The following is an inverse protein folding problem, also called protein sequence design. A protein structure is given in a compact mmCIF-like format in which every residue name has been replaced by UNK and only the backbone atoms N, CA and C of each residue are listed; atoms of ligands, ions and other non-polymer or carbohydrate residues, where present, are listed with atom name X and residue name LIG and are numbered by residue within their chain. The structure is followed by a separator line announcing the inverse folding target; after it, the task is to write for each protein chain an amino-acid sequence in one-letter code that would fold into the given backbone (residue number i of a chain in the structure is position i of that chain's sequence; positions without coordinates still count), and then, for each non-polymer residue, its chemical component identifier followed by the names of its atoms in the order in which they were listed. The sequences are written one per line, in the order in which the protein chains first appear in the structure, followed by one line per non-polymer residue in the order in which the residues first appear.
data_IF_635705245946
#
_entry.id   IF_635705245946
#
_cell.length_a   1.000
_cell.length_b   1.000
_cell.length_c   1.000
_cell.angle_alpha   90.00
_cell.angle_beta   90.00
_cell.angle_gamma   90.00
#
_symmetry.space_group_name_H-M   'P 1'
#
loop_
_entity.id
_entity.type
_entity.pdbx_description
1 polymer ?
#
# COMPACT_ATOMS: atom_id res chain seq x y z
N UNK A 1 -36.05 -11.59 17.50
CA UNK A 1 -36.58 -10.95 16.09
C UNK A 1 -35.11 -11.72 15.33
N UNK A 2 -35.67 -12.39 14.58
CA UNK A 2 -34.61 -12.99 13.33
C UNK A 2 -34.39 -12.00 12.61
N UNK A 3 -33.21 -11.86 12.24
CA UNK A 3 -32.32 -10.81 11.23
C UNK A 3 -32.50 -11.25 10.12
N UNK A 4 -33.55 -10.90 9.18
CA UNK A 4 -33.82 -10.76 7.60
C UNK A 4 -32.63 -10.27 6.99
N UNK A 5 -31.23 -10.64 6.83
CA UNK A 5 -30.06 -11.17 5.86
C UNK A 5 -30.90 -10.90 4.72
N UNK A 6 -31.66 -10.34 4.01
CA UNK A 6 -31.88 -10.41 2.77
C UNK A 6 -30.62 -10.29 1.73
N UNK A 7 -30.38 -11.31 0.31
CA UNK A 7 -29.13 -10.92 -0.39
C UNK A 7 -28.98 -9.73 -1.03
N UNK A 8 -29.76 -9.28 -1.23
CA UNK A 8 -30.27 -7.63 -1.88
C UNK A 8 -29.25 -6.72 -0.90
N UNK A 9 -29.15 -6.91 0.21
CA UNK A 9 -28.33 -5.75 1.56
C UNK A 9 -27.35 -6.38 1.20
N UNK A 10 -26.72 -7.83 1.48
CA UNK A 10 -25.23 -8.41 0.34
C UNK A 10 -24.60 -7.51 -0.14
N UNK A 11 -25.28 -7.85 -1.97
CA UNK A 11 -25.20 -7.46 -2.83
C UNK A 11 -24.97 -5.77 -3.31
N UNK A 12 -25.78 -5.24 -1.59
CA UNK A 12 -25.49 -3.70 -1.77
C UNK A 12 -24.42 -3.14 -1.27
N UNK A 13 -24.03 -4.46 -0.27
CA UNK A 13 -22.76 -4.25 0.63
C UNK A 13 -21.59 -4.65 -0.13
N UNK A 14 -21.86 -5.47 -1.18
CA UNK A 14 -20.27 -5.49 -2.04
C UNK A 14 -20.38 -4.75 -3.08
N UNK A 15 -21.30 -3.93 -3.24
CA UNK A 15 -21.43 -2.55 -4.31
C UNK A 15 -20.78 -1.45 -3.73
N UNK A 16 -21.07 -1.25 -2.67
CA UNK A 16 -19.95 -0.03 -1.02
C UNK A 16 -19.08 -0.33 -0.76
N UNK A 17 -17.86 -1.07 -1.92
CA UNK A 17 -17.00 -1.28 -1.53
C UNK A 17 -15.93 0.48 -1.49
N UNK A 18 -16.22 0.71 -0.46
CA UNK A 18 -15.09 2.09 -0.54
C UNK A 18 -13.68 1.67 -0.82
N UNK A 19 -13.33 2.24 -2.03
CA UNK A 19 -11.96 1.55 -1.86
C UNK A 19 -10.39 1.88 -1.38
N UNK A 20 -10.59 3.19 -0.50
CA UNK A 20 -9.93 3.45 0.26
C UNK A 20 -10.02 3.04 1.32
N UNK A 21 -8.53 2.02 2.10
CA UNK A 21 -8.59 2.18 3.34
C UNK A 21 -7.36 2.88 3.73
N UNK A 22 -7.21 4.02 4.41
CA UNK A 22 -5.89 4.59 5.15
C UNK A 22 -5.00 3.53 6.12
N UNK A 23 -4.07 2.95 5.81
CA UNK A 23 -3.24 2.18 6.45
C UNK A 23 -2.94 3.53 7.56
N UNK A 24 -3.13 3.48 9.29
CA UNK A 24 -2.53 3.90 9.95
C UNK A 24 -0.73 3.55 10.42
N UNK A 25 -0.19 4.56 10.74
CA UNK A 25 1.32 4.26 10.80
C UNK A 25 1.53 3.09 12.23
N UNK A 26 0.61 3.52 13.10
CA UNK A 26 0.49 2.16 14.11
C UNK A 26 0.41 0.53 13.61
N UNK A 27 -0.24 0.86 12.88
CA UNK A 27 -1.08 -0.60 12.20
C UNK A 27 0.37 -1.28 11.40
N UNK A 28 1.04 0.24 10.94
CA UNK A 28 2.04 -0.47 10.24
C UNK A 28 3.46 -1.00 11.18
N UNK A 29 3.62 0.02 12.09
CA UNK A 29 5.00 -0.55 13.14
C UNK A 29 4.54 -2.30 13.97
N UNK A 30 3.06 -1.85 14.49
CA UNK A 30 2.44 -3.37 14.53
C UNK A 30 2.68 -4.34 13.94
N UNK A 31 2.76 -4.39 12.55
CA UNK A 31 2.97 -5.61 12.05
C UNK A 31 4.81 -5.82 11.51
N UNK A 32 5.21 -4.48 11.26
CA UNK A 32 6.40 -4.55 10.79
C UNK A 32 7.66 -5.11 12.05
N UNK A 33 7.23 -5.07 12.93
CA UNK A 33 8.13 -5.34 14.30
C UNK A 33 8.82 -6.62 13.74
N UNK A 34 7.90 -7.72 13.74
CA UNK A 34 8.04 -9.13 13.12
C UNK A 34 9.46 -9.19 12.14
N UNK A 35 9.18 -8.01 11.20
CA UNK A 35 10.13 -8.89 9.58
C UNK A 35 11.45 -7.74 9.73
N UNK A 36 11.53 -7.22 11.14
CA UNK A 36 12.95 -6.25 10.81
C UNK A 36 14.17 -6.95 10.50
N UNK A 37 14.32 -8.22 10.73
CA UNK A 37 15.52 -9.03 10.43
C UNK A 37 15.51 -9.30 8.65
N UNK A 38 14.82 -9.25 7.89
CA UNK A 38 14.43 -9.48 6.69
C UNK A 38 14.70 -8.14 5.86
N UNK A 39 15.10 -6.97 6.39
CA UNK A 39 15.00 -5.66 5.80
C UNK A 39 16.92 -5.28 5.40
N UNK A 40 17.40 -6.01 5.92
CA UNK A 40 19.13 -5.59 6.17
C UNK A 40 19.54 -5.92 4.92
N UNK A 41 20.20 -4.48 4.20
CA UNK A 41 20.65 -4.32 3.24
C UNK A 41 19.84 -4.61 1.64
N UNK A 42 18.81 -4.23 2.38
CA UNK A 42 17.07 -5.10 1.01
C UNK A 42 17.16 -3.32 0.45
N UNK A 43 16.53 -3.22 -0.81
CA UNK A 43 15.69 -2.03 -1.39
C UNK A 43 14.29 -2.16 -0.79
N UNK A 44 13.76 -1.65 -0.60
CA UNK A 44 12.39 -1.35 0.22
C UNK A 44 11.50 -0.49 -1.16
N UNK A 45 10.28 -0.91 -1.31
CA UNK A 45 9.67 -0.37 -2.51
C UNK A 45 8.07 0.04 -1.79
N UNK A 46 7.68 1.28 -1.72
CA UNK A 46 6.28 1.73 -1.22
C UNK A 46 5.76 2.65 -2.58
N UNK A 47 4.99 1.96 -3.54
CA UNK A 47 4.05 2.31 -4.22
C UNK A 47 3.04 2.79 -3.28
N UNK A 48 2.48 3.90 -3.59
CA UNK A 48 1.36 4.59 -2.90
C UNK A 48 1.00 5.58 -3.63
N UNK A 49 0.08 6.39 -3.02
CA UNK A 49 -1.11 7.74 -3.98
C UNK A 49 0.12 8.81 -3.73
N UNK A 50 0.49 9.09 -2.48
CA UNK A 50 1.32 10.06 -2.35
C UNK A 50 2.58 9.78 -1.25
N UNK A 51 3.63 9.75 -1.62
CA UNK A 51 5.02 9.68 -0.97
C UNK A 51 4.98 10.52 0.36
N UNK A 52 4.63 11.80 -0.10
CA UNK A 52 4.83 12.83 1.15
C UNK A 52 4.13 12.44 2.44
N UNK A 53 2.86 12.05 2.23
CA UNK A 53 1.59 11.98 3.18
C UNK A 53 1.85 9.84 3.64
N UNK A 54 2.35 9.62 2.85
CA UNK A 54 2.68 8.28 2.88
C UNK A 54 2.84 7.22 4.40
N UNK A 55 2.29 6.62 5.40
CA UNK A 55 2.83 6.19 6.27
C UNK A 55 3.92 4.93 6.36
N UNK A 56 4.17 4.39 5.30
CA UNK A 56 4.79 3.43 4.87
C UNK A 56 6.19 4.09 4.33
N UNK A 57 6.03 4.98 3.34
CA UNK A 57 6.96 5.76 3.48
C UNK A 57 7.78 6.15 4.21
N UNK A 58 7.11 6.90 5.51
CA UNK A 58 7.41 7.68 6.71
C UNK A 58 7.87 6.69 7.68
N UNK A 59 7.33 5.45 7.90
CA UNK A 59 8.00 4.06 8.63
C UNK A 59 9.67 3.86 7.88
N UNK A 60 9.60 3.48 6.88
CA UNK A 60 10.90 3.16 6.16
C UNK A 60 11.83 4.54 6.38
N UNK A 61 12.00 5.37 6.13
CA UNK A 61 12.74 6.57 5.88
C UNK A 61 13.00 6.88 7.38
N UNK A 62 12.30 6.81 8.41
CA UNK A 62 12.35 7.05 9.92
C UNK A 62 13.15 5.96 10.22
N UNK A 63 13.06 4.99 10.04
CA UNK A 63 13.65 3.60 10.49
C UNK A 63 14.86 3.37 9.56
N UNK A 64 14.82 3.91 8.35
CA UNK A 64 15.97 3.44 7.65
C UNK A 64 17.39 3.21 8.03
N UNK A 65 18.12 3.24 8.88
CA UNK A 65 19.35 2.89 9.32
C UNK A 65 18.85 1.69 10.54
N UNK A 66 18.51 2.45 11.24
CA UNK A 66 17.75 0.49 12.65
C UNK A 66 17.28 -0.36 11.69
N UNK A 67 16.73 -0.08 10.56
CA UNK A 67 16.56 -1.43 9.58
C UNK A 67 17.47 -1.67 8.73
N UNK A 68 18.99 -0.96 8.28
CA UNK A 68 19.99 -1.40 7.74
C UNK A 68 19.48 -1.63 6.44
N UNK A 69 18.49 -0.47 5.72
CA UNK A 69 18.42 -0.94 4.72
C UNK A 69 19.60 -0.19 3.74
N UNK A 70 19.48 -0.75 1.99
CA UNK A 70 20.25 -0.24 1.70
C UNK A 70 19.79 0.60 0.60
N UNK A 71 18.42 0.87 0.28
CA UNK A 71 17.91 1.83 -0.83
C UNK A 71 16.18 1.87 -0.06
N UNK A 72 15.64 3.04 -0.18
CA UNK A 72 14.39 3.11 -0.13
C UNK A 72 13.74 3.74 -1.44
N UNK A 73 12.66 3.49 -2.07
CA UNK A 73 11.77 3.48 -3.10
C UNK A 73 10.65 3.79 -3.06
N UNK A 74 9.30 4.97 -3.54
CA UNK A 74 8.54 5.39 -3.27
C UNK A 74 7.87 6.08 -4.31
N UNK A 75 6.92 5.28 -5.20
CA UNK A 75 6.28 5.87 -6.53
C UNK A 75 4.72 5.99 -6.26
N UNK A 76 4.23 7.14 -7.27
CA UNK A 76 3.08 8.03 -6.93
C UNK A 76 2.05 7.66 -8.24
N UNK A 77 1.61 7.32 -8.16
CA UNK A 77 0.63 7.09 -9.79
C UNK A 77 -0.46 8.77 -9.34
N UNK A 78 -0.81 9.00 -10.19
CA UNK A 78 -1.49 10.55 -10.88
C UNK A 78 -2.46 10.36 -12.14
N UNK A 79 -3.28 10.35 -11.20
CA UNK A 79 -4.60 9.99 -12.26
C UNK A 79 -5.09 11.30 -13.32
N UNK A 80 -4.24 10.91 -14.96
CA UNK A 80 -5.00 11.50 -15.75
C UNK A 80 -6.38 11.92 -16.37
N UNK A 81 -6.74 12.81 -15.67
CA UNK A 81 -8.66 13.13 -16.14
C UNK A 81 -8.55 13.40 -17.85
N UNK A 82 -8.94 12.57 -18.35
CA UNK A 82 -9.13 12.83 -19.89
C UNK A 82 -10.41 13.76 -19.77
N UNK A 83 -10.55 14.76 -20.47
CA UNK A 83 -11.67 16.06 -20.20
C UNK A 83 -11.80 17.15 -19.60
N UNK A 84 -10.59 17.49 -19.10
CA UNK A 84 -10.53 19.04 -18.21
C UNK A 84 -9.62 19.95 -19.21
N UNK A 85 -10.29 20.28 -19.94
CA UNK A 85 -9.88 21.10 -21.30
C UNK A 85 -8.92 22.66 -20.20
N UNK A 86 -7.92 23.27 -20.51
CA UNK A 86 -6.94 24.27 -20.12
C UNK A 86 -6.66 24.95 -18.97
N UNK A 87 -5.34 24.36 -19.20
CA UNK A 87 -4.72 25.24 -17.40
C UNK A 87 -4.12 24.59 -16.37
N UNK A 88 -3.38 23.41 -16.47
CA UNK A 88 -2.42 23.39 -15.73
C UNK A 88 -1.69 21.63 -16.12
N UNK A 89 -0.47 21.57 -16.53
CA UNK A 89 -0.17 20.77 -17.44
C UNK A 89 -0.52 19.01 -16.62
N UNK A 90 -0.88 18.20 -17.67
CA UNK A 90 -0.56 16.73 -17.13
C UNK A 90 0.21 16.58 -16.22
N UNK A 91 -0.03 15.78 -14.66
CA UNK A 91 0.95 15.74 -13.84
C UNK A 91 1.44 14.62 -14.33
N UNK A 92 2.15 14.35 -14.90
CA UNK A 92 2.88 12.88 -14.87
C UNK A 92 3.40 12.55 -13.34
N UNK A 93 3.17 11.16 -13.00
CA UNK A 93 3.43 10.31 -12.22
C UNK A 93 4.83 10.65 -11.70
N UNK A 94 5.28 10.23 -10.41
CA UNK A 94 6.78 10.96 -9.42
C UNK A 94 7.13 9.97 -8.84
N UNK A 95 8.68 9.60 -8.50
CA UNK A 95 9.12 8.43 -7.29
C UNK A 95 10.26 9.21 -7.04
N UNK A 96 10.41 8.60 -5.79
CA UNK A 96 11.48 9.06 -4.97
C UNK A 96 12.49 7.94 -4.36
N UNK A 97 13.51 8.68 -4.79
CA UNK A 97 14.30 7.33 -4.51
C UNK A 97 15.23 8.04 -2.99
N UNK A 98 15.54 7.35 -2.38
CA UNK A 98 16.75 7.50 -1.08
C UNK A 98 17.66 6.28 -1.19
N UNK A 99 18.89 6.62 -0.67
CA UNK A 99 20.58 6.04 -0.83
C UNK A 99 20.79 5.99 0.66
N UNK A 100 21.46 5.19 1.26
CA UNK A 100 22.22 5.59 2.50
C UNK A 100 23.40 6.19 2.05
N UNK A 101 23.78 8.10 2.58
CA UNK A 101 25.05 9.05 2.22
C UNK A 101 25.38 8.38 3.77
N UNK A 102 26.66 8.56 3.27
CA UNK A 102 27.50 8.10 5.17
C UNK A 102 27.25 9.24 5.64
N UNK A 103 26.80 8.70 6.67
CA UNK A 103 26.61 9.42 8.14
C UNK A 103 25.87 10.44 8.20
N UNK A 104 24.95 10.70 7.18
CA UNK A 104 24.33 11.53 7.14
C UNK A 104 22.42 10.90 7.39
N UNK A 105 21.73 11.71 8.41
CA UNK A 105 20.24 11.08 8.86
C UNK A 105 19.34 11.39 7.81
N UNK A 106 18.70 10.73 7.29
CA UNK A 106 17.58 10.69 6.17
C UNK A 106 16.43 12.17 6.83
N UNK A 107 16.54 13.08 5.82
CA UNK A 107 15.76 14.37 5.37
C UNK A 107 15.01 14.52 4.43
N UNK A 108 13.74 14.43 4.63
CA UNK A 108 12.84 14.01 3.41
C UNK A 108 12.95 15.07 2.53
N UNK A 109 13.35 16.29 2.81
CA UNK A 109 13.43 17.51 1.96
C UNK A 109 14.83 17.33 0.89
N UNK A 110 15.40 16.25 1.09
CA UNK A 110 17.09 15.78 0.29
C UNK A 110 16.53 14.98 -0.37
N UNK A 111 15.24 13.86 -0.60
CA UNK A 111 15.42 12.94 -1.09
C UNK A 111 14.81 13.72 -2.32
N UNK A 112 15.95 12.52 -3.45
CA UNK A 112 15.73 13.10 -5.08
C UNK A 112 14.13 12.55 -5.24
N UNK A 113 13.41 14.03 -5.91
CA UNK A 113 12.09 13.03 -7.02
C UNK A 113 12.72 13.02 -7.85
N UNK A 114 11.76 12.35 -8.63
CA UNK A 114 11.90 12.48 -10.26
C UNK A 114 10.72 12.03 -11.33
N UNK A 115 10.38 12.88 -11.97
CA UNK A 115 8.79 12.43 -12.50
C UNK A 115 9.13 10.87 -13.83
N UNK A 116 7.85 10.78 -13.54
CA UNK A 116 7.69 9.32 -14.66
C UNK A 116 7.27 10.37 -16.39
N UNK A 117 7.51 9.83 -17.20
CA UNK A 117 6.99 10.11 -18.29
C UNK A 117 5.49 10.16 -18.46
N UNK A 118 5.01 9.01 -17.95
CA UNK A 118 3.43 8.05 -17.89
C UNK A 118 2.78 8.69 -16.11
N UNK A 119 1.89 8.55 -16.41
CA UNK A 119 0.85 8.58 -14.99
C UNK A 119 1.69 8.27 -14.11
N UNK A 120 2.30 7.07 -13.88
CA UNK A 120 2.87 6.63 -12.59
C UNK A 120 2.14 4.78 -12.29
N UNK A 121 1.07 4.86 -13.36
CA UNK A 121 0.34 3.26 -13.01
C UNK A 121 1.88 1.60 -12.81
N UNK A 122 0.88 1.50 -11.90
CA UNK A 122 1.74 0.00 -11.45
C UNK A 122 2.38 -0.83 -12.54
N UNK A 123 1.34 -0.75 -13.53
CA UNK A 123 1.86 -1.73 -14.95
C UNK A 123 2.98 -1.18 -15.71
N UNK A 124 3.14 0.35 -15.76
CA UNK A 124 4.04 0.89 -16.83
C UNK A 124 5.15 0.00 -16.78
N UNK A 125 5.89 0.33 -17.63
CA UNK A 125 7.28 -0.21 -17.77
C UNK A 125 7.72 0.82 -16.78
N UNK A 126 8.12 1.63 -16.78
CA UNK A 126 8.99 2.92 -15.80
C UNK A 126 9.08 2.08 -14.42
N UNK A 127 7.57 2.10 -13.71
CA UNK A 127 7.52 1.51 -12.74
C UNK A 127 7.55 -0.01 -12.29
N UNK A 128 7.50 -0.56 -13.06
CA UNK A 128 7.77 -2.32 -13.41
C UNK A 128 9.79 -2.11 -13.24
N UNK A 129 9.77 -1.01 -13.67
CA UNK A 129 11.33 -1.20 -13.83
C UNK A 129 11.91 -0.54 -12.04
N UNK A 130 11.43 0.24 -11.49
CA UNK A 130 11.43 0.48 -10.03
C UNK A 130 11.06 -0.79 -9.33
N UNK A 131 10.34 -1.51 -9.45
CA UNK A 131 9.79 -3.15 -8.62
C UNK A 131 10.77 -3.88 -9.43
N UNK A 132 11.56 -4.00 -10.47
CA UNK A 132 12.72 -4.91 -10.51
C UNK A 132 14.40 -4.24 -9.92
N UNK A 133 14.25 -2.97 -9.36
CA UNK A 133 15.53 -2.79 -8.72
C UNK A 133 14.94 -3.34 -7.47
N UNK A 134 13.58 -3.09 -6.56
CA UNK A 134 13.31 -3.73 -5.66
C UNK A 134 13.84 -5.18 -5.13
N UNK A 135 13.91 -5.19 -3.81
CA UNK A 135 14.06 -6.62 -2.94
C UNK A 135 12.38 -7.18 -2.32
N UNK A 136 12.03 -6.02 -1.82
CA UNK A 136 10.81 -6.29 -1.16
C UNK A 136 9.78 -5.20 -1.48
N UNK A 137 8.81 -5.49 -1.40
CA UNK A 137 7.41 -4.13 -1.58
C UNK A 137 6.92 -4.39 -0.21
N UNK A 138 6.77 -3.29 0.02
CA UNK A 138 5.56 -2.89 1.33
C UNK A 138 4.46 -1.95 1.15
N UNK A 139 3.28 -2.12 1.02
CA UNK A 139 2.04 -0.99 0.32
C UNK A 139 0.57 -1.79 1.18
N UNK A 140 -0.12 -1.02 0.43
CA UNK A 140 -1.72 -1.26 0.70
C UNK A 140 -2.28 -0.92 -0.49
N UNK A 141 -2.36 -1.80 -1.24
CA UNK A 141 -2.91 -1.68 -2.61
C UNK A 141 -4.43 -1.50 -2.71
N UNK A 142 -5.06 -0.90 -3.15
CA UNK A 142 -6.47 -0.58 -3.48
C UNK A 142 -7.03 -2.21 -3.53
N UNK A 143 -8.55 -2.20 -3.27
CA UNK A 143 -8.89 -3.70 -3.15
C UNK A 143 -9.50 -4.16 -4.55
N UNK A 144 -9.89 -2.98 -5.41
CA UNK A 144 -9.93 -3.24 -6.55
C UNK A 144 -8.66 -4.23 -7.53
N UNK A 145 -7.30 -3.47 -7.66
CA UNK A 145 -6.19 -3.96 -7.66
C UNK A 145 -5.64 -4.76 -6.76
N UNK A 146 -5.90 -5.28 -5.74
CA UNK A 146 -4.95 -6.22 -4.74
C UNK A 146 -4.50 -7.20 -6.19
N UNK A 147 -5.79 -8.23 -6.71
CA UNK A 147 -5.37 -9.66 -7.12
C UNK A 147 -4.19 -9.36 -8.55
N UNK A 148 -4.40 -8.34 -9.25
CA UNK A 148 -3.66 -7.81 -10.27
C UNK A 148 -2.37 -7.31 -9.93
N UNK A 149 -2.12 -6.84 -8.46
CA UNK A 149 -0.76 -6.24 -8.28
C UNK A 149 -0.38 -7.47 -7.34
N UNK A 150 -0.44 -8.49 -6.22
CA UNK A 150 -0.14 -9.99 -6.00
C UNK A 150 0.53 -10.55 -7.44
N UNK A 151 -0.46 -10.45 -8.52
CA UNK A 151 0.25 -11.66 -9.10
C UNK A 151 1.33 -10.73 -10.03
N UNK A 152 1.37 -9.75 -10.28
CA UNK A 152 2.67 -9.14 -10.28
C UNK A 152 3.52 -8.98 -9.35
N UNK A 153 3.58 -8.67 -8.64
CA UNK A 153 4.62 -9.53 -7.31
C UNK A 153 5.14 -10.91 -7.33
N UNK A 154 4.20 -11.55 -7.37
CA UNK A 154 4.56 -13.38 -7.55
C UNK A 154 5.83 -13.42 -8.87
N UNK A 155 4.92 -12.39 -10.15
CA UNK A 155 5.37 -13.05 -11.51
C UNK A 155 6.93 -12.34 -11.20
N UNK A 156 7.45 -11.02 -10.75
CA UNK A 156 8.75 -10.45 -10.82
C UNK A 156 9.67 -11.25 -9.19
N UNK A 157 8.92 -12.13 -8.79
CA UNK A 157 9.84 -13.14 -7.53
C UNK A 157 10.06 -12.22 -6.80
N UNK A 158 9.05 -11.13 -6.25
CA UNK A 158 9.53 -10.15 -5.22
C UNK A 158 9.04 -10.77 -3.82
N UNK A 159 10.17 -10.37 -2.74
CA UNK A 159 9.18 -10.26 -1.34
C UNK A 159 8.34 -9.51 -1.29
N UNK A 160 7.21 -9.36 0.11
CA UNK A 160 6.09 -8.65 -0.07
C UNK A 160 5.46 -8.41 1.26
N UNK A 161 4.94 -7.57 2.23
CA UNK A 161 4.02 -7.45 2.77
C UNK A 161 3.25 -6.66 2.24
N UNK A 162 1.44 -6.89 2.19
CA UNK A 162 0.74 -6.42 1.79
C UNK A 162 -0.48 -6.31 2.75
N UNK A 163 -0.31 -5.05 3.87
CA UNK A 163 -1.69 -4.22 4.68
C UNK A 163 -3.19 -5.06 3.68
N UNK A 164 -3.66 -5.71 3.80
CA UNK A 164 -4.95 -5.53 3.08
C UNK A 164 -6.11 -6.10 3.94
N UNK A 165 -7.53 -6.07 3.42
CA UNK A 165 -8.66 -6.41 4.13
C UNK A 165 -8.88 -7.82 4.11
N UNK A 166 -9.25 -8.34 5.33
CA UNK A 166 -9.00 -9.87 5.84
C UNK A 166 -9.70 -10.75 4.52
N UNK A 167 -10.80 -10.11 3.93
CA UNK A 167 -11.60 -10.78 2.82
C UNK A 167 -10.72 -11.12 1.51
N UNK A 168 -9.57 -10.09 1.52
CA UNK A 168 -8.53 -10.70 0.25
C UNK A 168 -7.73 -11.96 0.30
N UNK A 169 -8.23 -13.02 1.62
CA UNK A 169 -7.73 -14.25 1.93
C UNK A 169 -8.61 -15.37 0.95
N UNK A 170 -10.29 -14.42 1.14
CA UNK A 170 -10.79 -15.67 0.18
C UNK A 170 -10.90 -16.16 -1.05
N UNK A 171 -10.14 -14.70 -2.05
CA UNK A 171 -9.88 -14.89 -3.56
C UNK A 171 -9.38 -16.67 -3.71
N UNK A 172 -9.98 -16.57 -4.50
CA UNK A 172 -9.05 -18.24 -5.10
C UNK A 172 -8.02 -18.22 -5.56
N UNK A 173 -7.40 -17.43 -5.65
CA UNK A 173 -5.61 -16.72 -6.15
C UNK A 173 -4.80 -16.65 -4.88
N UNK A 174 -5.43 -16.06 -4.01
CA UNK A 174 -4.40 -15.69 -2.82
C UNK A 174 -4.76 -16.96 -2.11
N UNK A 175 -5.95 -17.66 -2.15
CA UNK A 175 -6.35 -19.41 -1.00
C UNK A 175 -5.28 -20.39 -1.89
N UNK A 176 -5.27 -19.99 -2.51
CA UNK A 176 -4.37 -21.28 -3.61
C UNK A 176 -2.76 -21.50 -3.21
N UNK A 177 -2.14 -19.60 -3.14
CA UNK A 177 -0.88 -19.50 -2.69
C UNK A 177 -0.64 -19.68 -1.38
N UNK A 178 -1.52 -19.49 -0.29
CA UNK A 178 -1.54 -19.81 1.25
C UNK A 178 -1.56 -21.63 1.22
N UNK A 179 -2.68 -21.81 0.47
CA UNK A 179 -2.32 -23.46 0.34
C UNK A 179 -1.03 -24.34 0.04
N UNK A 180 -0.34 -23.75 -0.89
CA UNK A 180 0.76 -24.20 -1.24
C UNK A 180 1.97 -23.31 -0.57
N UNK A 181 1.72 -23.30 0.55
CA UNK A 181 2.44 -22.29 1.53
C UNK A 181 3.39 -21.39 0.68
N UNK A 182 3.29 -20.43 -0.14
CA UNK A 182 3.93 -19.62 -1.24
C UNK A 182 3.90 -18.21 -0.19
N UNK A 183 2.89 -17.97 0.31
CA UNK A 183 2.26 -16.62 0.71
C UNK A 183 1.68 -17.05 2.68
N UNK A 184 2.01 -16.24 3.45
CA UNK A 184 1.26 -16.37 5.27
C UNK A 184 0.50 -15.18 5.24
N UNK A 185 -0.23 -15.21 5.85
CA UNK A 185 -0.98 -14.47 7.15
C UNK A 185 -0.15 -14.10 8.10
N UNK A 186 -0.31 -12.30 8.10
CA UNK A 186 0.14 -11.39 9.00
C UNK A 186 0.32 -11.98 10.45
N UNK A 187 1.22 -11.58 11.27
CA UNK A 187 1.00 -11.46 12.49
C UNK A 187 -0.07 -11.29 13.60
N UNK A 188 -0.92 -10.36 12.53
CA UNK A 188 -1.94 -9.72 13.59
C UNK A 188 -2.95 -9.65 13.23
N UNK A 189 -3.64 -10.95 12.11
CA UNK A 189 -4.74 -11.15 11.27
C UNK A 189 -5.55 -11.17 12.36
N UNK A 190 -6.41 -10.31 12.14
CA UNK A 190 -7.86 -10.57 12.91
C UNK A 190 -8.27 -9.69 14.22
N UNK A 191 -7.05 -9.27 14.65
CA UNK A 191 -7.56 -8.42 16.16
C UNK A 191 -6.25 -7.52 16.50
N UNK A 192 -5.33 -7.56 15.30
CA UNK A 192 -4.08 -6.23 15.54
C UNK A 192 -4.15 -5.31 14.78
N UNK A 193 -4.56 -5.17 13.82
CA UNK A 193 -4.88 -3.76 12.45
C UNK A 193 -6.60 -3.52 12.87
N UNK A 194 -6.47 -2.59 13.98
CA UNK A 194 -7.60 -2.10 14.84
C UNK A 194 -7.93 -0.74 14.29
N UNK A 195 -8.64 -0.09 13.46
CA UNK A 195 -8.57 0.83 12.73
C UNK A 195 -8.78 0.89 11.32
N UNK A 196 -10.05 0.96 10.34
CA UNK A 196 -10.32 1.66 9.44
C UNK A 196 -10.91 3.19 9.55
N UNK A 197 -9.74 4.11 9.39
CA UNK A 197 -10.41 4.98 8.68
C UNK A 197 -11.25 4.89 7.71
N UNK A 198 -12.38 5.12 7.55
CA UNK A 198 -13.31 5.09 6.50
C UNK A 198 -13.81 6.64 6.05
N UNK A 199 -14.24 7.03 4.68
CA UNK A 199 -15.17 8.47 4.61
C UNK A 199 -15.86 8.38 5.13
N UNK A 200 -16.70 9.87 5.12
CA UNK A 200 -17.55 10.60 5.64
C UNK A 200 -18.91 9.62 5.79
N UNK A 201 -19.05 9.19 4.03
CA UNK A 201 -20.10 8.61 3.33
C UNK A 201 -20.42 6.88 3.71
N UNK A 202 -19.58 6.62 4.53
CA UNK A 202 -19.34 5.19 4.75
C UNK A 202 -19.83 4.78 6.09
N UNK A 203 -21.01 3.82 6.20
CA UNK A 203 -21.76 3.54 7.20
C UNK A 203 -21.12 2.60 8.17
N UNK A 204 -21.05 2.95 9.37
CA UNK A 204 -20.16 2.44 10.21
C UNK A 204 -20.66 0.90 10.97
N UNK A 205 -19.57 0.09 10.14
CA UNK A 205 -20.14 -1.51 10.79
C UNK A 205 -19.27 -2.08 11.33
N UNK A 206 -19.14 -2.28 13.22
CA UNK A 206 -17.92 -2.33 14.34
C UNK A 206 -17.50 -1.81 14.78
N UNK A 207 -16.72 -1.81 16.09
CA UNK A 207 -16.04 -0.78 16.57
C UNK A 207 -14.60 -0.63 16.25
N UNK A 208 -14.38 -1.07 14.95
CA UNK A 208 -12.73 -0.98 14.50
C UNK A 208 -13.03 0.01 13.46
N UNK A 209 -14.53 0.96 12.67
CA UNK A 209 -14.49 1.42 11.68
C UNK A 209 -14.63 3.31 12.25
N UNK A 210 -13.79 3.87 12.11
CA UNK A 210 -13.56 5.83 12.45
C UNK A 210 -13.76 5.96 11.61
N UNK A 211 -14.57 7.54 11.96
CA UNK A 211 -13.94 8.47 10.99
C UNK A 211 -12.99 9.71 11.15
N UNK A 212 -12.27 10.09 10.97
CA UNK A 212 -11.29 10.86 10.98
C UNK A 212 -11.91 12.47 11.63
N UNK A 213 -11.03 13.25 12.42
CA UNK A 213 -11.80 14.24 12.55
C UNK A 213 -11.48 15.43 11.89
N UNK A 214 -11.00 15.28 10.22
CA UNK A 214 -10.98 15.72 9.38
C UNK A 214 -11.82 15.81 8.05
N UNK A 215 -12.76 14.75 8.58
CA UNK A 215 -13.59 14.12 7.87
C UNK A 215 -13.19 13.31 6.15
N UNK A 216 -12.16 12.78 6.03
CA UNK A 216 -11.70 12.39 4.29
C UNK A 216 -12.15 10.58 4.77
#
# INVERSE_FOLDING_TARGET
MARNATNKLLHKAKKSKSDEFYTQYCDIENELQYYREHFSDKVVYCNCDDPRVSNFFKYFAVNFDNLGLKKLIASCYVENKEGFSSSEAAKNGFYYEYHKENGKKLVFDDISVSSFCGDGDFRSSESIDLLKKSDIVVTNPPFSLFREYLDQLIKYDKKFLIIANVNSTTYKEVFNLIKENKIWLGVHLGRGVSGFIVPEHYELYGTEARIDSNGN
#
